data_IF_644509791744
#
_entry.id   IF_644509791744
#
_cell.length_a   1.000
_cell.length_b   1.000
_cell.length_c   1.000
_cell.angle_alpha   90.00
_cell.angle_beta   90.00
_cell.angle_gamma   90.00
#
_symmetry.space_group_name_H-M   'P 1'
#
loop_
_entity.id
_entity.type
_entity.pdbx_description
1 polymer ?
#
# COMPACT_ATOMS: atom_id res chain seq x y z
N UNK A 1 -46.21 55.00 -34.02
CA UNK A 1 -46.27 53.29 -34.30
C UNK A 1 -44.83 52.42 -33.90
N UNK A 2 -43.77 53.03 -34.88
CA UNK A 2 -42.84 52.29 -34.70
C UNK A 2 -42.03 52.26 -33.14
N UNK A 3 -42.72 53.46 -32.25
CA UNK A 3 -41.59 52.74 -30.81
C UNK A 3 -42.69 52.21 -30.09
N UNK A 4 -43.62 51.48 -30.45
CA UNK A 4 -44.50 50.75 -29.77
C UNK A 4 -44.19 48.91 -30.12
N UNK A 5 -43.74 48.71 -31.32
CA UNK A 5 -43.61 48.16 -32.09
C UNK A 5 -42.11 47.46 -31.83
N UNK A 6 -41.06 48.58 -31.77
CA UNK A 6 -39.53 48.19 -30.99
C UNK A 6 -39.52 47.84 -29.49
N UNK A 7 -40.53 48.13 -28.44
CA UNK A 7 -40.71 47.73 -27.39
C UNK A 7 -41.25 46.88 -27.24
N UNK A 8 -41.99 46.01 -28.01
CA UNK A 8 -42.59 44.83 -28.39
C UNK A 8 -42.09 43.89 -28.38
N UNK A 9 -41.23 44.05 -29.73
CA UNK A 9 -40.42 42.91 -29.93
C UNK A 9 -39.37 42.76 -28.84
N UNK A 10 -38.92 43.92 -28.20
CA UNK A 10 -37.87 43.66 -27.30
C UNK A 10 -38.23 43.01 -26.01
N UNK A 11 -39.19 43.33 -25.82
CA UNK A 11 -39.96 42.19 -24.45
C UNK A 11 -39.72 40.51 -24.74
N UNK A 12 -40.46 40.69 -26.01
CA UNK A 12 -40.75 39.13 -26.67
C UNK A 12 -39.17 38.50 -26.48
N UNK A 13 -38.32 39.41 -26.69
CA UNK A 13 -36.85 38.36 -26.76
C UNK A 13 -36.08 38.68 -25.57
N UNK A 14 -36.40 39.62 -24.48
CA UNK A 14 -36.44 39.53 -22.69
C UNK A 14 -36.79 38.16 -22.58
N UNK A 15 -38.29 37.55 -22.97
CA UNK A 15 -38.66 36.67 -22.62
C UNK A 15 -38.37 35.10 -22.68
N UNK A 16 -37.70 35.30 -24.01
CA UNK A 16 -37.38 33.93 -25.20
C UNK A 16 -35.66 33.78 -24.33
N UNK A 17 -34.99 35.26 -24.34
CA UNK A 17 -33.37 35.27 -23.21
C UNK A 17 -33.86 34.61 -21.74
N UNK A 18 -34.47 35.05 -21.34
CA UNK A 18 -34.96 34.13 -19.82
C UNK A 18 -35.04 32.55 -20.05
N UNK A 19 -35.78 32.22 -20.68
CA UNK A 19 -36.52 30.96 -20.96
C UNK A 19 -35.46 30.22 -21.27
N UNK A 20 -34.84 30.31 -22.31
CA UNK A 20 -33.14 29.98 -22.95
C UNK A 20 -32.46 29.84 -21.54
N UNK A 21 -32.45 31.31 -20.37
CA UNK A 21 -31.24 31.00 -19.47
C UNK A 21 -31.86 29.65 -18.79
N UNK A 22 -33.02 29.98 -18.21
CA UNK A 22 -33.60 28.86 -17.55
C UNK A 22 -33.69 27.00 -17.91
N UNK A 23 -33.37 27.08 -19.73
CA UNK A 23 -33.69 25.78 -19.49
C UNK A 23 -32.15 25.31 -19.46
N UNK A 24 -31.15 25.93 -19.79
CA UNK A 24 -29.48 25.86 -20.13
C UNK A 24 -29.29 25.43 -18.34
N UNK A 25 -30.21 26.31 -17.36
CA UNK A 25 -29.42 25.74 -15.59
C UNK A 25 -30.40 24.77 -15.49
N UNK A 26 -31.53 24.06 -15.76
CA UNK A 26 -32.14 23.45 -15.40
C UNK A 26 -31.35 21.96 -16.40
N UNK A 27 -30.80 22.15 -17.55
CA UNK A 27 -29.90 20.65 -17.98
C UNK A 27 -28.77 20.99 -17.64
N UNK A 28 -27.95 21.90 -16.54
CA UNK A 28 -26.82 22.21 -15.86
C UNK A 28 -27.48 21.25 -14.56
N UNK A 29 -28.47 21.61 -13.63
CA UNK A 29 -28.68 21.11 -12.71
C UNK A 29 -29.06 19.13 -13.04
N UNK A 30 -29.52 19.26 -13.78
CA UNK A 30 -29.57 17.68 -14.15
C UNK A 30 -28.57 17.00 -14.31
N UNK A 31 -27.37 17.80 -15.05
CA UNK A 31 -26.29 16.80 -15.41
C UNK A 31 -25.57 16.78 -14.33
N UNK A 32 -25.63 17.55 -13.28
CA UNK A 32 -24.73 17.23 -11.92
C UNK A 32 -25.43 16.57 -10.94
N UNK A 33 -26.73 16.58 -11.14
CA UNK A 33 -27.91 15.29 -10.04
C UNK A 33 -27.19 13.99 -10.94
N UNK A 34 -27.37 13.47 -12.48
CA UNK A 34 -26.81 12.80 -12.54
C UNK A 34 -25.48 12.02 -12.80
N UNK A 35 -24.56 12.93 -12.45
CA UNK A 35 -22.93 12.62 -12.56
C UNK A 35 -22.68 12.35 -10.64
N UNK A 36 -23.53 13.35 -9.84
CA UNK A 36 -23.02 13.12 -8.66
C UNK A 36 -21.96 14.84 -8.41
N UNK A 37 -21.21 15.06 -9.44
CA UNK A 37 -20.37 15.76 -9.25
C UNK A 37 -20.82 17.27 -9.64
N UNK A 38 -20.52 18.43 -8.73
CA UNK A 38 -20.43 19.78 -9.49
C UNK A 38 -19.58 20.37 -10.86
N UNK A 39 -18.41 19.68 -10.85
CA UNK A 39 -17.53 19.84 -11.57
C UNK A 39 -17.44 18.97 -12.58
N UNK A 40 -17.71 18.90 -14.10
CA UNK A 40 -18.37 17.88 -15.29
C UNK A 40 -17.46 17.69 -16.19
N UNK A 41 -16.70 19.54 -16.86
CA UNK A 41 -16.36 19.93 -17.99
C UNK A 41 -15.19 20.70 -17.45
N UNK A 42 -13.89 20.66 -18.28
CA UNK A 42 -13.52 22.15 -17.70
C UNK A 42 -14.07 23.53 -18.04
N UNK A 43 -15.03 23.47 -18.39
CA UNK A 43 -15.73 24.99 -19.23
C UNK A 43 -16.07 24.98 -17.47
N UNK A 44 -16.48 24.26 -16.30
CA UNK A 44 -17.60 24.70 -15.29
C UNK A 44 -16.46 25.21 -14.17
N UNK A 45 -15.18 24.76 -13.97
CA UNK A 45 -14.33 25.30 -13.40
C UNK A 45 -12.55 24.69 -13.41
N UNK A 46 -11.85 25.02 -14.56
CA UNK A 46 -10.94 24.94 -14.85
C UNK A 46 -9.52 24.33 -13.82
N UNK A 47 -9.67 25.59 -12.49
CA UNK A 47 -8.75 25.22 -11.90
C UNK A 47 -8.83 24.17 -10.80
N UNK A 48 -10.73 24.33 -10.71
CA UNK A 48 -10.98 23.17 -9.55
C UNK A 48 -10.94 21.58 -10.49
N UNK A 49 -11.16 21.60 -11.51
CA UNK A 49 -10.58 20.64 -12.36
C UNK A 49 -9.73 20.03 -12.45
N UNK A 50 -8.45 21.00 -12.30
CA UNK A 50 -7.15 20.61 -12.24
C UNK A 50 -6.80 20.17 -11.42
N UNK A 51 -7.06 20.71 -10.18
CA UNK A 51 -6.56 20.80 -8.66
C UNK A 51 -7.47 18.91 -8.26
N UNK A 52 -9.00 18.61 -8.70
CA UNK A 52 -9.28 17.31 -8.38
C UNK A 52 -8.44 16.35 -9.41
N UNK A 53 -8.37 16.48 -10.12
CA UNK A 53 -7.38 15.29 -10.85
C UNK A 53 -5.56 14.89 -10.55
N UNK A 54 -5.26 15.92 -9.91
CA UNK A 54 -3.83 15.50 -9.18
C UNK A 54 -3.92 15.33 -8.35
N UNK A 55 -5.33 15.56 -7.56
CA UNK A 55 -5.54 14.69 -5.88
C UNK A 55 -6.23 13.44 -6.33
N UNK A 56 -7.00 13.10 -7.37
CA UNK A 56 -7.19 11.64 -8.17
C UNK A 56 -5.90 11.09 -7.85
N UNK A 57 -5.10 11.40 -8.67
CA UNK A 57 -3.97 10.51 -9.46
C UNK A 57 -3.20 10.69 -7.88
N UNK A 58 -2.84 11.49 -6.78
CA UNK A 58 -2.36 11.04 -5.72
C UNK A 58 -3.37 10.06 -5.00
N UNK A 59 -4.88 10.13 -4.99
CA UNK A 59 -5.63 9.21 -4.15
C UNK A 59 -5.19 7.61 -4.29
N UNK A 60 -5.19 7.84 -6.46
CA UNK A 60 -4.41 5.85 -6.88
C UNK A 60 -3.60 5.70 -6.63
N UNK A 61 -2.71 6.81 -6.49
CA UNK A 61 -1.05 5.92 -6.10
C UNK A 61 -1.18 6.07 -4.75
N UNK A 62 -1.60 6.62 -3.85
CA UNK A 62 -1.48 6.22 -2.39
C UNK A 62 -2.45 4.93 -1.87
N UNK A 63 -3.38 4.83 -2.86
CA UNK A 63 -4.17 2.84 -2.34
C UNK A 63 -2.87 1.70 -3.26
N UNK A 64 -2.72 2.27 -4.16
CA UNK A 64 -1.15 1.75 -4.70
C UNK A 64 0.21 1.22 -3.82
N UNK A 65 0.31 2.18 -3.13
CA UNK A 65 1.28 1.92 -1.87
C UNK A 65 0.41 1.47 -0.86
N UNK A 66 -0.27 1.78 -0.42
CA UNK A 66 -1.19 1.00 0.83
C UNK A 66 -0.62 -0.79 0.39
N UNK A 67 -1.41 -1.04 -1.15
CA UNK A 67 -1.13 -2.85 -1.14
C UNK A 67 0.36 -2.96 -1.10
N UNK A 68 1.42 -2.18 -1.69
CA UNK A 68 2.89 -2.61 -1.42
C UNK A 68 3.29 -2.84 -0.60
N UNK A 69 3.20 -1.46 0.97
CA UNK A 69 3.22 -1.88 1.91
C UNK A 69 2.71 -3.47 2.38
N UNK A 70 1.56 -3.56 2.20
CA UNK A 70 1.06 -4.88 2.72
C UNK A 70 1.66 -6.06 1.89
N UNK A 71 2.21 -5.58 0.92
CA UNK A 71 2.69 -6.80 0.44
C UNK A 71 4.01 -6.99 0.92
N UNK A 72 4.35 -5.94 1.33
CA UNK A 72 6.02 -5.68 2.12
C UNK A 72 5.72 -6.67 3.31
N UNK A 73 5.39 -6.10 3.65
CA UNK A 73 4.91 -6.92 5.76
C UNK A 73 4.25 -8.45 5.01
N UNK A 74 3.93 -9.00 4.58
CA UNK A 74 3.71 -10.48 3.89
C UNK A 74 5.28 -10.87 3.92
N UNK A 75 5.99 -10.46 2.78
CA UNK A 75 7.46 -10.76 2.87
C UNK A 75 8.04 -11.02 3.84
N UNK A 76 8.39 -10.12 4.78
CA UNK A 76 8.87 -10.10 6.21
C UNK A 76 8.23 -11.33 6.81
N UNK A 77 7.18 -11.29 7.31
CA UNK A 77 6.35 -12.64 7.65
C UNK A 77 6.71 -13.91 7.40
N UNK A 78 7.35 -13.93 5.72
CA UNK A 78 7.80 -15.37 5.11
C UNK A 78 9.00 -15.35 5.50
N UNK A 79 9.94 -14.33 5.59
CA UNK A 79 11.32 -14.43 5.94
C UNK A 79 11.45 -14.23 7.64
N UNK A 80 10.54 -14.27 8.29
CA UNK A 80 10.62 -13.92 10.24
C UNK A 80 10.27 -15.84 10.36
N UNK A 81 9.45 -16.32 9.58
CA UNK A 81 8.85 -17.80 9.66
C UNK A 81 10.31 -18.39 9.73
N UNK A 82 10.16 -18.07 8.29
CA UNK A 82 11.98 -19.18 7.68
C UNK A 82 12.96 -18.82 9.19
N UNK A 83 13.25 -17.77 9.24
CA UNK A 83 14.37 -17.90 10.47
C UNK A 83 13.98 -18.12 12.12
N UNK A 84 12.59 -18.17 11.85
CA UNK A 84 12.05 -18.93 13.61
C UNK A 84 12.07 -20.30 13.31
N UNK A 85 12.22 -21.14 12.56
CA UNK A 85 12.77 -22.17 12.48
C UNK A 85 13.85 -22.32 11.71
N UNK A 86 14.63 -21.61 11.50
CA UNK A 86 15.99 -21.51 11.34
C UNK A 86 16.45 -21.63 12.95
N UNK A 87 15.64 -21.08 13.91
CA UNK A 87 16.55 -20.58 15.53
C UNK A 87 16.12 -22.03 16.11
N UNK A 88 15.05 -22.38 15.83
CA UNK A 88 14.77 -23.55 16.29
C UNK A 88 15.66 -24.89 16.07
N UNK A 89 16.31 -24.90 15.07
CA UNK A 89 17.18 -25.65 14.74
C UNK A 89 18.38 -25.36 14.99
N UNK A 90 18.66 -24.31 15.15
CA UNK A 90 19.88 -23.96 15.41
C UNK A 90 19.57 -24.44 17.42
N UNK A 91 18.50 -24.58 17.95
CA UNK A 91 18.52 -24.71 19.07
C UNK A 91 18.91 -26.05 19.68
N UNK A 92 18.20 -26.87 18.60
CA UNK A 92 18.47 -28.49 18.67
C UNK A 92 20.32 -28.79 18.14
N UNK A 93 20.32 -27.82 17.48
CA UNK A 93 21.99 -28.23 17.17
C UNK A 93 22.78 -28.04 18.18
N UNK A 94 22.46 -26.94 19.24
CA UNK A 94 23.49 -26.49 20.51
C UNK A 94 23.60 -27.93 21.32
N UNK A 95 21.91 -28.30 21.79
CA UNK A 95 21.92 -29.10 22.59
C UNK A 95 22.26 -30.83 21.75
N UNK A 96 22.50 -31.02 20.68
CA UNK A 96 23.68 -31.84 20.19
C UNK A 96 24.95 -31.72 20.41
N UNK A 97 25.39 -30.92 20.42
CA UNK A 97 26.63 -30.05 21.10
C UNK A 97 27.18 -30.35 22.18
N UNK A 98 26.29 -29.97 23.26
CA UNK A 98 26.00 -29.55 24.54
C UNK A 98 26.23 -31.41 24.67
N UNK A 99 25.72 -32.23 24.58
CA UNK A 99 25.71 -33.88 24.38
C UNK A 99 26.41 -34.41 23.98
N UNK A 100 27.29 -33.92 23.18
CA UNK A 100 28.65 -34.75 22.45
C UNK A 100 29.73 -34.29 22.97
N UNK A 101 29.54 -33.37 23.73
CA UNK A 101 31.00 -32.67 24.94
C UNK A 101 30.64 -33.70 26.30
N UNK A 102 29.94 -34.49 26.35
CA UNK A 102 29.75 -34.98 27.68
C UNK A 102 31.03 -36.17 27.04
N UNK A 103 31.58 -36.39 28.16
CA UNK A 103 32.57 -37.51 28.69
C UNK A 103 31.99 -39.00 28.82
N UNK A 104 30.46 -39.23 29.04
CA UNK A 104 29.63 -40.52 29.19
C UNK A 104 29.63 -40.60 27.49
N UNK A 105 29.68 -40.31 26.74
CA UNK A 105 29.18 -41.04 25.66
C UNK A 105 30.87 -41.28 24.77
N UNK A 106 30.53 -42.58 23.82
CA UNK A 106 31.69 -43.26 23.76
C UNK A 106 31.69 -42.33 21.86
N UNK A 107 32.81 -42.29 21.14
CA UNK A 107 32.76 -41.89 19.44
C UNK A 107 31.95 -42.84 18.86
N UNK A 108 31.25 -43.91 19.08
CA UNK A 108 29.80 -44.50 18.20
C UNK A 108 28.97 -43.63 18.24
N UNK A 109 28.94 -43.72 19.82
CA UNK A 109 27.45 -42.45 19.86
C UNK A 109 27.95 -41.22 19.56
N UNK A 110 28.91 -40.60 19.20
CA UNK A 110 29.02 -39.21 18.70
C UNK A 110 29.00 -39.30 17.22
N UNK A 111 29.23 -40.23 16.83
CA UNK A 111 29.18 -40.41 14.98
C UNK A 111 27.55 -40.64 15.12
N UNK A 112 27.18 -40.63 15.13
CA UNK A 112 25.58 -40.95 15.44
C UNK A 112 24.74 -39.59 15.45
N UNK A 113 24.95 -39.15 16.68
CA UNK A 113 25.18 -37.90 16.75
C UNK A 113 25.55 -36.37 16.09
N UNK A 114 26.64 -36.81 15.50
CA UNK A 114 27.05 -36.25 13.77
C UNK A 114 26.54 -36.12 13.16
N UNK A 115 25.49 -37.53 12.56
CA UNK A 115 24.64 -38.09 11.57
C UNK A 115 23.56 -37.38 11.61
N UNK A 116 22.84 -36.87 13.04
CA UNK A 116 21.81 -35.52 13.10
C UNK A 116 22.26 -34.45 13.24
N UNK A 117 23.17 -33.68 13.61
CA UNK A 117 23.83 -32.96 13.71
C UNK A 117 23.84 -32.20 11.90
N UNK A 118 24.75 -32.83 10.97
CA UNK A 118 24.87 -32.48 9.44
C UNK A 118 23.85 -32.69 8.75
N UNK A 119 22.45 -33.48 8.93
CA UNK A 119 21.58 -33.50 8.15
C UNK A 119 20.41 -31.79 8.66
N UNK A 120 20.62 -31.56 10.07
CA UNK A 120 20.22 -30.18 10.51
C UNK A 120 21.00 -29.09 9.72
N UNK A 121 22.20 -29.02 9.71
CA UNK A 121 23.08 -28.15 8.81
C UNK A 121 22.33 -28.11 7.17
N UNK A 122 22.30 -29.22 6.80
CA UNK A 122 21.65 -29.18 5.47
C UNK A 122 20.12 -28.32 5.21
N UNK A 123 19.45 -29.24 6.38
CA UNK A 123 18.02 -28.51 6.27
C UNK A 123 18.03 -26.33 6.80
N UNK A 124 19.17 -26.15 7.33
CA UNK A 124 19.38 -24.85 7.77
C UNK A 124 19.98 -23.81 6.16
N UNK A 125 20.35 -24.81 5.48
CA UNK A 125 20.89 -24.19 4.07
C UNK A 125 20.04 -24.24 2.99
N UNK A 126 19.07 -25.63 2.91
CA UNK A 126 18.06 -25.64 2.34
C UNK A 126 16.86 -24.75 2.81
N UNK A 127 16.81 -24.14 3.74
CA UNK A 127 15.68 -23.30 4.14
C UNK A 127 16.16 -21.75 3.58
N UNK A 128 17.25 -21.65 3.98
CA UNK A 128 18.00 -20.26 3.35
C UNK A 128 18.10 -20.14 1.63
N UNK A 129 17.90 -21.39 1.22
CA UNK A 129 18.07 -21.15 -0.59
C UNK A 129 16.88 -21.25 -0.66
N UNK A 130 15.83 -21.95 -0.47
CA UNK A 130 14.29 -22.04 -0.32
C UNK A 130 12.98 -21.31 -0.22
N UNK A 131 13.50 -19.97 0.51
CA UNK A 131 12.68 -19.16 1.30
C UNK A 131 12.98 -17.92 0.18
N UNK A 132 11.65 -18.30 -0.37
CA UNK A 132 11.36 -17.22 -1.25
C UNK A 132 10.03 -16.51 -1.60
N UNK A 133 10.01 -14.98 -1.92
CA UNK A 133 8.47 -14.73 -2.14
C UNK A 133 8.53 -14.35 -3.53
N UNK A 134 7.67 -14.10 -4.34
CA UNK A 134 7.23 -14.38 -5.88
C UNK A 134 8.91 -14.34 -6.68
N UNK A 135 9.50 -15.56 -6.39
CA UNK A 135 10.36 -16.24 -7.11
C UNK A 135 11.65 -15.00 -6.47
N UNK A 136 11.64 -14.11 -5.32
CA UNK A 136 12.80 -13.40 -4.84
C UNK A 136 12.67 -14.00 -3.85
N UNK A 137 14.31 -14.79 -3.84
CA UNK A 137 15.14 -15.19 -2.06
C UNK A 137 15.03 -14.26 -1.09
N UNK A 138 14.60 -14.83 -0.14
CA UNK A 138 14.55 -13.68 0.79
C UNK A 138 15.70 -13.29 2.41
N UNK A 139 16.56 -14.70 2.28
CA UNK A 139 17.34 -14.65 3.34
C UNK A 139 18.76 -15.71 2.94
N UNK A 140 19.03 -15.27 1.45
CA UNK A 140 20.34 -15.99 1.18
C UNK A 140 21.25 -15.04 1.20
N UNK A 141 21.09 -14.10 1.47
CA UNK A 141 22.04 -12.47 1.33
C UNK A 141 22.15 -11.51 0.39
N UNK A 142 21.45 -11.96 -0.59
CA UNK A 142 20.87 -11.19 -1.97
C UNK A 142 21.04 -9.42 -1.46
N UNK A 143 20.19 -9.44 -0.42
CA UNK A 143 19.80 -8.06 -0.16
C UNK A 143 20.20 -7.94 1.34
N UNK A 144 21.46 -8.28 1.28
CA UNK A 144 22.42 -7.89 2.20
C UNK A 144 22.88 -6.27 2.86
N UNK A 145 23.39 -6.14 1.48
CA UNK A 145 23.84 -4.66 0.62
C UNK A 145 23.34 -3.93 -0.09
N UNK A 146 22.42 -4.55 -0.96
CA UNK A 146 21.06 -3.87 -2.21
C UNK A 146 19.80 -4.36 -1.36
N UNK A 147 19.12 -2.87 -0.85
CA UNK A 147 17.89 -3.33 -0.05
C UNK A 147 16.61 -3.44 -0.89
N UNK A 148 15.82 -4.00 -0.40
CA UNK A 148 14.62 -4.51 -0.66
C UNK A 148 13.66 -3.18 -0.73
N UNK A 149 13.52 -2.01 -2.08
CA UNK A 149 12.64 -0.83 -1.81
C UNK A 149 11.07 -1.09 -2.47
N UNK A 150 10.36 -0.70 -0.88
CA UNK A 150 8.85 -1.09 -1.07
C UNK A 150 8.56 0.66 -1.46
N UNK A 151 7.93 1.02 -2.61
CA UNK A 151 6.84 2.25 -2.80
C UNK A 151 5.99 2.73 -2.25
N UNK A 152 6.22 3.06 -1.09
CA UNK A 152 5.28 3.74 0.47
C UNK A 152 4.44 4.73 0.05
N UNK A 153 4.53 5.49 -1.22
CA UNK A 153 4.18 6.48 -1.39
C UNK A 153 3.64 6.90 -2.78
N UNK A 154 2.91 8.30 -2.69
CA UNK A 154 2.35 8.23 -4.68
C UNK A 154 3.50 8.57 -5.39
N UNK A 155 4.23 9.71 -5.26
CA UNK A 155 5.28 10.21 -5.57
C UNK A 155 6.73 9.39 -5.59
N UNK A 156 7.51 9.57 -6.81
CA UNK A 156 8.71 8.60 -6.67
C UNK A 156 9.60 9.32 -5.98
N UNK A 157 10.33 8.38 -5.18
CA UNK A 157 11.28 8.45 -4.56
C UNK A 157 10.84 8.30 -2.52
N UNK A 158 9.58 7.93 -2.43
CA UNK A 158 9.14 7.77 -1.12
C UNK A 158 8.75 6.01 -1.07
N UNK A 159 10.42 5.44 -0.97
CA UNK A 159 10.10 4.38 -0.70
C UNK A 159 11.12 3.78 0.67
N UNK A 160 10.43 2.89 0.87
CA UNK A 160 10.91 2.19 2.16
C UNK A 160 12.34 1.06 1.81
N UNK A 161 13.39 1.22 2.81
CA UNK A 161 14.56 0.60 1.96
C UNK A 161 14.57 -0.77 3.08
N UNK A 162 14.18 -2.02 2.59
CA UNK A 162 14.06 -3.09 3.70
C UNK A 162 15.97 -3.82 3.42
N UNK A 163 16.61 -4.32 4.62
CA UNK A 163 17.72 -5.16 4.17
C UNK A 163 17.53 -6.34 4.98
N UNK A 164 17.40 -7.56 4.27
CA UNK A 164 17.54 -8.61 4.93
C UNK A 164 18.49 -9.37 5.37
N UNK A 165 19.28 -10.23 6.00
CA UNK A 165 20.45 -11.20 6.48
C UNK A 165 20.05 -12.10 5.46
N UNK A 166 21.38 -12.53 5.87
CA UNK A 166 21.79 -13.86 5.55
C UNK A 166 21.91 -14.55 6.01
N UNK A 167 20.79 -15.91 6.34
CA UNK A 167 20.71 -17.19 7.05
C UNK A 167 21.36 -18.30 6.67
N UNK A 168 22.28 -18.27 5.55
CA UNK A 168 23.09 -19.69 4.93
C UNK A 168 23.89 -19.62 6.31
N UNK A 169 24.87 -20.52 6.56
CA UNK A 169 25.84 -20.98 7.32
C UNK A 169 26.76 -19.88 7.56
N UNK A 170 27.30 -19.93 6.47
CA UNK A 170 28.46 -18.82 6.02
C UNK A 170 28.01 -17.51 6.64
N UNK A 171 26.68 -17.18 6.20
CA UNK A 171 25.96 -15.57 6.80
C UNK A 171 25.87 -15.35 8.11
N UNK A 172 25.38 -16.72 8.84
CA UNK A 172 25.73 -16.82 10.35
C UNK A 172 26.97 -17.14 10.56
N UNK A 173 27.61 -16.88 10.30
CA UNK A 173 29.22 -17.51 11.14
C UNK A 173 29.70 -18.92 11.52
N UNK A 174 28.61 -19.93 11.30
CA UNK A 174 28.72 -21.21 11.46
C UNK A 174 29.45 -21.81 10.12
N UNK A 175 30.56 -22.66 10.26
CA UNK A 175 31.41 -22.83 9.20
C UNK A 175 30.98 -24.32 8.77
N UNK A 176 31.10 -24.79 7.59
CA UNK A 176 30.66 -25.86 6.85
C UNK A 176 31.55 -26.95 7.46
N UNK A 177 32.67 -26.72 7.68
CA UNK A 177 33.85 -27.30 8.87
C UNK A 177 33.04 -28.04 10.27
N UNK A 178 32.33 -27.06 10.78
CA UNK A 178 31.74 -27.28 11.84
C UNK A 178 31.06 -28.39 12.45
N UNK A 179 31.37 -29.36 13.38
CA UNK A 179 31.42 -31.09 13.59
C UNK A 179 31.48 -31.22 15.17
N UNK A 180 31.01 -32.25 15.96
CA UNK A 180 30.57 -32.84 17.02
C UNK A 180 31.10 -33.96 17.06
N UNK A 181 31.93 -34.57 16.19
CA UNK A 181 32.77 -36.28 16.40
C UNK A 181 33.63 -35.98 17.34
N UNK A 182 34.33 -35.43 17.70
CA UNK A 182 35.07 -35.19 18.76
C UNK A 182 34.51 -34.57 20.20
N UNK A 183 35.02 -34.64 21.39
CA UNK A 183 34.79 -33.73 22.36
C UNK A 183 35.25 -32.01 22.18
N UNK A 184 36.40 -32.14 21.88
CA UNK A 184 37.11 -31.04 21.31
C UNK A 184 36.52 -30.11 20.32
N UNK A 185 35.66 -31.01 19.22
CA UNK A 185 35.43 -30.01 18.52
C UNK A 185 33.55 -29.37 18.47
N UNK A 186 32.82 -30.34 20.06
CA UNK A 186 31.95 -30.58 20.34
C UNK A 186 31.79 -28.96 20.84
N UNK A 187 32.88 -28.72 22.15
CA UNK A 187 32.99 -27.55 22.56
C UNK A 187 32.79 -26.12 21.86
N UNK A 188 33.85 -26.48 20.62
CA UNK A 188 33.97 -25.21 19.54
C UNK A 188 32.57 -25.21 18.93
N UNK A 189 31.86 -26.05 18.68
CA UNK A 189 30.57 -26.49 18.22
C UNK A 189 29.44 -25.45 18.61
N UNK A 190 29.32 -25.74 19.62
CA UNK A 190 28.59 -24.77 21.23
C UNK A 190 28.80 -23.18 20.63
N UNK A 191 30.39 -23.08 20.66
CA UNK A 191 30.52 -21.31 20.53
C UNK A 191 29.97 -20.77 19.44
N UNK A 192 30.10 -21.74 18.37
CA UNK A 192 29.69 -21.68 17.14
C UNK A 192 28.20 -21.35 16.72
N UNK A 193 27.52 -22.25 16.93
CA UNK A 193 26.32 -22.03 17.15
C UNK A 193 25.51 -21.10 17.94
N UNK A 194 26.11 -20.85 19.10
CA UNK A 194 25.63 -19.68 19.71
C UNK A 194 25.55 -18.41 18.99
N UNK A 195 27.05 -18.05 18.73
CA UNK A 195 27.11 -17.31 17.82
C UNK A 195 26.17 -17.09 16.36
N UNK A 196 25.75 -18.05 15.77
CA UNK A 196 24.41 -18.21 14.90
C UNK A 196 23.29 -17.64 15.68
N UNK A 197 23.28 -17.94 16.25
CA UNK A 197 21.92 -17.86 17.62
C UNK A 197 21.32 -16.80 17.56
N UNK A 198 22.99 -15.93 18.08
CA UNK A 198 22.66 -14.14 17.81
C UNK A 198 22.84 -13.10 17.15
N UNK A 199 23.02 -14.23 15.43
CA UNK A 199 23.01 -13.40 14.43
C UNK A 199 21.50 -13.56 13.47
N UNK A 200 21.02 -14.41 13.94
CA UNK A 200 19.70 -14.76 13.94
C UNK A 200 18.52 -13.86 14.70
N UNK A 201 19.26 -13.77 16.03
CA UNK A 201 17.78 -12.81 16.68
C UNK A 201 18.41 -11.67 16.37
N UNK A 202 19.33 -11.33 15.66
CA UNK A 202 19.51 -9.51 15.56
C UNK A 202 18.80 -9.35 14.05
N UNK A 203 18.78 -10.63 13.26
CA UNK A 203 18.18 -10.43 12.06
C UNK A 203 16.44 -10.13 12.58
N UNK A 204 16.16 -10.87 13.18
CA UNK A 204 14.36 -11.20 13.60
C UNK A 204 13.97 -9.82 14.50
N UNK A 205 15.11 -9.46 14.94
CA UNK A 205 14.74 -7.82 15.79
C UNK A 205 15.00 -7.20 14.86
N UNK A 206 15.56 -6.96 13.55
CA UNK A 206 15.43 -5.94 12.93
C UNK A 206 14.33 -6.10 11.62
N UNK A 207 14.25 -7.76 11.35
CA UNK A 207 12.73 -7.37 10.36
C UNK A 207 11.06 -7.07 11.45
N UNK A 208 11.40 -7.31 12.43
CA UNK A 208 10.08 -6.78 13.43
C UNK A 208 10.12 -5.39 13.79
N UNK A 209 11.23 -4.75 13.65
CA UNK A 209 11.69 -2.97 13.60
C UNK A 209 11.03 -2.57 12.59
N UNK A 210 11.21 -3.56 11.11
CA UNK A 210 10.85 -3.11 9.56
C UNK A 210 9.34 -3.19 9.42
N UNK A 211 8.92 -4.18 10.28
CA UNK A 211 7.57 -4.55 10.48
C UNK A 211 6.41 -3.42 10.78
N UNK A 212 7.11 -2.87 12.32
CA UNK A 212 6.44 -1.77 12.87
C UNK A 212 6.05 -0.62 11.70
N UNK A 213 7.38 -0.39 11.39
CA UNK A 213 7.83 0.64 10.33
C UNK A 213 6.55 0.72 9.01
N UNK A 214 6.77 -0.66 8.72
CA UNK A 214 5.88 -0.48 7.72
C UNK A 214 4.11 -0.43 7.87
N UNK A 215 3.96 -0.48 9.46
CA UNK A 215 2.62 -0.76 9.75
C UNK A 215 2.42 1.18 9.85
N UNK A 216 3.56 1.24 10.49
CA UNK A 216 3.26 3.16 10.87
C UNK A 216 2.87 4.12 9.38
N UNK A 217 3.96 3.30 8.56
CA UNK A 217 3.71 3.53 7.02
C UNK A 217 2.43 3.40 6.31
N UNK A 218 1.78 2.27 6.56
CA UNK A 218 0.65 2.15 5.93
C UNK A 218 -0.45 3.13 6.53
N UNK A 219 -0.34 3.31 8.16
CA UNK A 219 -1.31 3.91 8.65
C UNK A 219 -1.31 5.48 8.32
N UNK A 220 -0.11 5.95 7.90
CA UNK A 220 0.20 7.28 7.60
C UNK A 220 -0.26 7.46 6.37
N UNK A 221 -0.09 6.36 5.27
CA UNK A 221 -0.05 6.28 3.71
C UNK A 221 -2.11 6.05 3.99
N UNK A 222 -2.89 5.40 4.63
CA UNK A 222 -4.71 5.45 4.42
C UNK A 222 -5.01 6.82 5.27
N UNK A 223 -4.59 7.40 6.19
CA UNK A 223 -5.00 8.35 6.71
C UNK A 223 -5.31 9.65 5.65
N UNK A 224 -3.67 9.90 5.03
CA UNK A 224 -3.38 10.85 3.63
C UNK A 224 -4.21 10.41 3.03
N UNK A 225 -4.28 9.31 2.29
CA UNK A 225 -5.89 8.92 1.32
C UNK A 225 -7.26 9.39 1.57
N UNK A 226 -7.65 9.11 3.14
CA UNK A 226 -8.92 9.74 3.49
C UNK A 226 -9.07 10.67 3.77
N UNK A 227 -7.99 11.54 3.95
CA UNK A 227 -8.38 13.25 4.10
C UNK A 227 -7.96 13.82 2.42
N UNK A 228 -7.22 13.17 1.94
CA UNK A 228 -7.19 13.56 -0.04
C UNK A 228 -8.49 13.47 -0.68
N UNK A 229 -9.54 12.33 -0.17
CA UNK A 229 -10.81 11.96 -0.87
C UNK A 229 -11.60 12.89 -0.36
N UNK A 230 -12.14 13.12 0.79
CA UNK A 230 -12.47 14.18 1.70
C UNK A 230 -12.16 15.51 1.23
N UNK A 231 -10.74 15.89 0.66
CA UNK A 231 -10.74 17.05 0.24
C UNK A 231 -10.84 17.35 -1.13
N UNK A 232 -11.07 15.98 -2.35
CA UNK A 232 -11.99 16.16 -3.82
C UNK A 232 -13.08 16.31 -3.45
N UNK A 233 -13.63 15.23 -2.72
CA UNK A 233 -15.36 15.29 -2.45
C UNK A 233 -15.60 16.69 -2.21
N UNK A 234 -15.13 17.41 -1.51
CA UNK A 234 -15.63 18.95 -1.46
C UNK A 234 -15.11 19.86 -2.97
N UNK A 235 -14.21 19.65 -3.38
CA UNK A 235 -13.87 20.53 -4.73
C UNK A 235 -14.86 19.89 -5.75
N UNK A 236 -15.30 18.72 -5.79
CA UNK A 236 -15.46 17.64 -6.92
C UNK A 236 -17.32 17.13 -7.11
N UNK A 237 -17.70 17.07 -5.49
CA UNK A 237 -19.16 16.50 -5.29
C UNK A 237 -20.15 17.60 -5.63
N UNK A 238 -21.25 17.57 -6.11
CA UNK A 238 -22.43 17.87 -6.07
C UNK A 238 -23.34 17.68 -4.98
N UNK A 239 -23.41 19.11 -3.42
CA UNK A 239 -24.71 18.68 -3.22
C UNK A 239 -26.27 18.33 -3.67
N UNK A 240 -26.62 16.95 -3.89
CA UNK A 240 -27.64 16.71 -4.40
C UNK A 240 -29.35 17.32 -3.97
N UNK A 241 -29.24 18.05 -2.34
CA UNK A 241 -30.10 18.32 -2.00
C UNK A 241 -30.62 20.01 -2.76
N UNK A 242 -29.52 20.37 -2.71
CA UNK A 242 -29.66 21.97 -3.67
C UNK A 242 -29.30 22.15 -5.04
N UNK A 243 -28.93 20.86 -5.91
CA UNK A 243 -28.75 20.93 -7.59
C UNK A 243 -30.40 20.16 -7.73
N UNK A 244 -31.52 19.44 -6.98
CA UNK A 244 -32.76 19.40 -6.81
C UNK A 244 -33.28 20.52 -6.90
N UNK A 245 -32.87 21.47 -5.61
CA UNK A 245 -34.24 22.54 -5.55
C UNK A 245 -33.77 23.64 -7.07
N UNK A 246 -32.00 23.90 -6.97
CA UNK A 246 -31.90 24.46 -8.56
C UNK A 246 -32.47 24.10 -9.77
N UNK A 247 -32.86 22.67 -9.95
CA UNK A 247 -33.54 22.58 -11.02
C UNK A 247 -35.11 22.42 -10.77
N UNK A 248 -35.72 22.18 -9.61
CA UNK A 248 -37.05 22.31 -9.54
C UNK A 248 -37.07 23.82 -9.64
N UNK A 249 -36.57 24.91 -8.83
CA UNK A 249 -36.80 26.38 -9.59
C UNK A 249 -36.01 26.87 -10.62
N UNK A 250 -35.52 26.43 -11.63
CA UNK A 250 -35.36 26.25 -12.97
C UNK A 250 -36.52 25.81 -14.11
N UNK A 251 -36.77 24.49 -13.46
CA UNK A 251 -37.63 24.16 -14.22
C UNK A 251 -39.48 24.74 -14.20
N UNK A 252 -39.43 25.62 -13.14
CA UNK A 252 -40.98 26.38 -12.56
C UNK A 252 -40.83 27.39 -13.48
N UNK A 253 -39.42 28.44 -13.10
CA UNK A 253 -39.41 29.45 -13.81
C UNK A 253 -39.26 29.64 -15.42
N UNK A 254 -39.14 28.44 -15.92
CA UNK A 254 -38.93 28.07 -17.69
C UNK A 254 -40.49 28.01 -17.80
N UNK A 255 -41.53 27.12 -16.73
CA UNK A 255 -42.63 26.88 -17.59
C UNK A 255 -43.29 28.65 -17.03
N UNK A 256 -42.98 29.17 -16.55
CA UNK A 256 -43.65 30.55 -16.09
C UNK A 256 -43.00 31.84 -17.31
N UNK A 257 -42.32 31.09 -17.82
CA UNK A 257 -41.47 31.99 -19.29
C UNK A 257 -42.59 31.86 -20.24
N UNK A 258 -42.46 30.11 -20.43
CA UNK A 258 -43.63 29.95 -21.89
C UNK A 258 -44.93 29.99 -21.57
N UNK A 259 -45.61 30.62 -20.41
CA UNK A 259 -46.80 31.16 -19.87
C UNK A 259 -46.87 32.19 -20.71
N UNK A 260 -46.05 33.17 -20.07
CA UNK A 260 -45.45 35.01 -20.31
C UNK A 260 -45.20 35.07 -22.28
N UNK A 261 -44.83 34.26 -22.97
CA UNK A 261 -44.49 34.27 -24.10
C UNK A 261 -45.79 34.12 -25.06
N UNK A 262 -46.30 32.85 -24.58
CA UNK A 262 -48.04 32.67 -24.82
C UNK A 262 -48.57 34.05 -24.78
N UNK A 263 -48.95 34.76 -23.88
CA UNK A 263 -49.46 35.68 -23.54
C UNK A 263 -49.18 37.17 -23.92
N UNK A 264 -47.66 37.12 -24.50
CA UNK A 264 -47.32 38.31 -25.09
C UNK A 264 -47.15 37.67 -26.59
N UNK A 265 -48.02 36.40 -27.07
CA UNK A 265 -47.98 36.22 -28.61
C UNK A 265 -49.83 36.43 -29.06
N UNK A 266 -50.69 36.14 -27.54
CA UNK A 266 -52.09 36.67 -27.94
C UNK A 266 -52.26 38.27 -27.66
N UNK A 267 -51.69 39.51 -27.55
CA UNK A 267 -51.49 40.88 -27.61
C UNK A 267 -51.16 41.34 -28.90
#
# INVERSE_FOLDING_TARGET
MFQIIGKWYAQGLSIWRSMNTQFNAANKALERIATGYRINRAADDPAGLAISEKMRAQISGLNQAGKNIQNGMSMLQTAEGALNETHAILQRMRDLAVQSASDTLTDDDRALIQTEYEELKKEIQRISKDTQFNQKNLINGDYKDQPFKIQAGANAGQTIDLYLGDASLSGMGLPDTSSIGTREDAEKAISEVDDAINQVSKQRSKLGAYMNRLEHAYNVTMNTHENLVSAESRIRDADIAKEMMNFTKASILQQAAQYAMVMHMQQ
#
